data_IF_420950346723
#
_entry.id   IF_420950346723
#
_cell.length_a   1.000
_cell.length_b   1.000
_cell.length_c   1.000
_cell.angle_alpha   90.00
_cell.angle_beta   90.00
_cell.angle_gamma   90.00
#
_symmetry.space_group_name_H-M   'P 1'
#
loop_
_entity.id
_entity.type
_entity.pdbx_description
1 polymer ?
#
# COMPACT_ATOMS: atom_id res chain seq x y z
N UNK A 1 -63.61 -4.09 7.35
CA UNK A 1 -62.15 -4.43 7.82
C UNK A 1 -61.79 -3.37 8.96
N UNK A 2 -62.01 -3.38 10.02
CA UNK A 2 -62.14 -3.06 11.29
C UNK A 2 -60.67 -1.65 11.65
N UNK A 3 -61.44 -0.26 11.65
CA UNK A 3 -60.03 0.64 12.16
C UNK A 3 -58.94 -0.11 13.03
N UNK A 4 -59.50 -0.94 13.54
CA UNK A 4 -58.78 -1.02 15.24
C UNK A 4 -57.80 -1.96 14.31
N UNK A 5 -57.93 -3.31 13.68
CA UNK A 5 -57.05 -4.15 12.80
C UNK A 5 -55.91 -3.31 12.12
N UNK A 6 -56.70 -1.90 11.42
CA UNK A 6 -55.65 -1.58 10.42
C UNK A 6 -54.87 -0.43 11.59
N UNK A 7 -54.86 0.03 12.48
CA UNK A 7 -54.06 0.39 13.18
C UNK A 7 -52.94 -0.18 13.95
N UNK A 8 -53.16 -1.51 14.45
CA UNK A 8 -52.41 -3.02 14.43
C UNK A 8 -51.46 -3.39 13.73
N UNK A 9 -52.15 -3.65 12.12
CA UNK A 9 -51.51 -3.99 11.17
C UNK A 9 -50.39 -2.49 11.09
N UNK A 10 -50.77 -1.21 10.81
CA UNK A 10 -49.05 -0.25 10.82
C UNK A 10 -48.31 -0.08 11.97
N UNK A 11 -48.66 -0.15 13.18
CA UNK A 11 -48.01 -0.41 14.32
C UNK A 11 -46.77 -1.28 14.05
N UNK A 12 -47.04 -2.75 13.71
CA UNK A 12 -46.35 -3.95 13.65
C UNK A 12 -45.46 -3.50 12.53
N UNK A 13 -46.01 -3.16 11.19
CA UNK A 13 -45.08 -2.60 10.02
C UNK A 13 -44.03 -1.58 10.11
N UNK A 14 -44.24 -0.90 11.41
CA UNK A 14 -43.57 0.22 11.42
C UNK A 14 -42.36 -0.30 12.43
N UNK A 15 -42.57 -0.70 13.51
CA UNK A 15 -42.09 -2.17 14.61
C UNK A 15 -40.83 -2.63 13.62
N UNK A 16 -41.45 -3.21 12.97
CA UNK A 16 -40.58 -4.36 11.70
C UNK A 16 -39.82 -3.27 10.97
N UNK A 17 -40.42 -2.79 10.07
CA UNK A 17 -39.44 -1.45 9.45
C UNK A 17 -38.27 -0.81 10.45
N UNK A 18 -38.09 -0.24 11.16
CA UNK A 18 -37.23 0.10 12.72
C UNK A 18 -36.38 -1.10 12.88
N UNK A 19 -37.16 -2.05 13.04
CA UNK A 19 -36.22 -3.09 13.52
C UNK A 19 -34.91 -3.67 12.73
N UNK A 20 -35.92 -3.53 11.35
CA UNK A 20 -34.73 -4.15 10.21
C UNK A 20 -33.91 -2.63 9.64
N UNK A 21 -34.13 -1.70 9.94
CA UNK A 21 -33.56 -0.04 9.38
C UNK A 21 -32.07 0.00 10.79
N UNK A 22 -32.31 -0.47 12.02
CA UNK A 22 -31.23 -0.66 13.30
C UNK A 22 -30.10 -1.73 12.69
N UNK A 23 -30.72 -2.76 12.45
CA UNK A 23 -30.49 -4.42 12.49
C UNK A 23 -29.36 -4.22 10.79
N UNK A 24 -29.43 -3.67 9.80
CA UNK A 24 -28.64 -3.29 8.63
C UNK A 24 -27.60 -2.25 8.93
N UNK A 25 -28.55 -1.00 9.56
CA UNK A 25 -27.02 -0.34 10.61
C UNK A 25 -25.87 -0.87 11.17
N UNK A 26 -26.63 -1.67 12.17
CA UNK A 26 -25.17 -2.17 12.68
C UNK A 26 -24.68 -3.21 12.07
N UNK A 27 -25.10 -4.17 10.94
CA UNK A 27 -24.24 -4.82 10.07
C UNK A 27 -23.39 -4.04 9.50
N UNK A 28 -23.80 -2.93 9.03
CA UNK A 28 -22.92 -2.45 8.33
C UNK A 28 -21.94 -1.72 8.80
N UNK A 29 -21.64 -0.99 10.24
CA UNK A 29 -20.73 -0.95 11.01
C UNK A 29 -19.94 -1.65 11.32
N UNK A 30 -20.37 -2.85 11.43
CA UNK A 30 -19.59 -4.29 11.98
C UNK A 30 -18.38 -4.26 10.71
N UNK A 31 -18.88 -4.18 9.38
CA UNK A 31 -18.24 -4.28 8.44
C UNK A 31 -16.61 -3.24 8.13
N UNK A 32 -16.76 -2.59 8.89
CA UNK A 32 -15.91 -1.61 8.74
C UNK A 32 -15.01 -2.12 10.22
N UNK A 33 -13.14 -2.43 9.65
CA UNK A 33 -11.98 -2.85 10.25
C UNK A 33 -11.93 -1.76 11.33
N UNK A 34 -11.40 -2.78 12.35
CA UNK A 34 -11.68 -1.89 13.93
C UNK A 34 -10.54 -0.70 13.62
N UNK A 35 -10.00 0.16 13.93
CA UNK A 35 -9.01 0.99 14.09
C UNK A 35 -7.93 0.74 14.39
N UNK A 36 -7.92 -0.56 15.83
CA UNK A 36 -6.91 -1.20 15.99
C UNK A 36 -6.04 -2.58 14.82
N UNK A 37 -7.01 -2.67 13.92
CA UNK A 37 -6.86 -3.53 12.89
C UNK A 37 -5.93 -2.87 12.17
N UNK A 38 -6.65 -1.78 11.53
CA UNK A 38 -6.09 -0.85 10.51
C UNK A 38 -4.52 0.02 10.65
N UNK A 39 -4.46 0.14 12.52
CA UNK A 39 -2.90 0.53 12.58
C UNK A 39 -1.84 -0.95 12.59
N UNK A 40 -2.81 -2.25 12.86
CA UNK A 40 -1.51 -3.35 12.76
C UNK A 40 -1.35 -3.96 11.10
N UNK A 41 -2.14 -3.23 10.12
CA UNK A 41 -1.67 -3.25 9.15
C UNK A 41 -0.65 -1.88 8.60
N UNK A 42 -0.62 -1.22 8.76
CA UNK A 42 0.27 -0.06 8.65
C UNK A 42 1.80 -0.25 9.44
N UNK A 43 3.05 -0.33 8.99
CA UNK A 43 4.18 -0.37 8.69
C UNK A 43 4.99 1.45 8.83
N UNK A 44 5.55 1.78 10.41
CA UNK A 44 6.10 3.06 10.60
C UNK A 44 7.94 2.97 9.98
N UNK A 45 8.09 3.60 9.24
CA UNK A 45 10.08 3.60 8.38
C UNK A 45 10.25 4.79 9.07
N UNK A 46 10.83 4.95 9.68
CA UNK A 46 11.82 6.12 10.31
C UNK A 46 12.73 6.55 9.06
N UNK A 47 13.05 7.75 8.20
CA UNK A 47 13.99 7.71 7.04
C UNK A 47 15.49 8.08 7.39
N UNK A 48 15.16 8.54 8.86
CA UNK A 48 16.56 9.01 9.85
C UNK A 48 17.64 8.02 9.98
N UNK A 49 16.93 6.85 9.89
CA UNK A 49 18.13 5.84 10.33
C UNK A 49 18.56 4.65 9.06
N UNK A 50 17.77 5.32 7.93
CA UNK A 50 18.02 4.04 6.52
C UNK A 50 19.88 4.82 6.16
N UNK A 51 20.65 3.72 5.72
CA UNK A 51 21.23 4.14 5.11
C UNK A 51 21.35 4.67 3.73
N UNK A 52 22.35 5.24 3.50
CA UNK A 52 22.84 6.06 2.43
C UNK A 52 23.06 4.96 1.21
N UNK A 53 22.23 4.84 0.27
CA UNK A 53 22.81 4.34 -1.52
C UNK A 53 22.91 2.48 -1.07
N UNK A 54 21.74 1.80 0.10
CA UNK A 54 21.63 0.84 0.17
C UNK A 54 20.63 0.38 0.59
N UNK A 55 20.07 -0.99 0.14
CA UNK A 55 18.75 -1.60 0.11
C UNK A 55 18.34 -1.87 1.46
N UNK A 56 17.45 -1.17 2.10
CA UNK A 56 16.39 -1.53 3.59
C UNK A 56 15.34 -2.54 3.55
N UNK A 57 15.47 -3.51 4.19
CA UNK A 57 14.27 -4.28 4.16
C UNK A 57 13.32 -4.49 5.77
N UNK A 58 12.30 -4.73 5.00
CA UNK A 58 11.04 -4.30 6.10
C UNK A 58 9.50 -5.27 5.78
N UNK A 59 8.79 -5.44 6.56
CA UNK A 59 7.92 -6.25 6.37
C UNK A 59 6.63 -5.59 6.65
N UNK A 60 5.98 -5.58 5.57
CA UNK A 60 4.28 -5.01 5.29
C UNK A 60 3.38 -6.12 5.02
N UNK A 61 2.52 -6.03 5.98
CA UNK A 61 1.39 -7.35 5.66
C UNK A 61 1.82 -8.90 5.54
N UNK A 62 2.84 -9.42 5.98
CA UNK A 62 3.82 -10.20 5.99
C UNK A 62 4.12 -10.46 3.96
N UNK A 63 4.68 -9.32 3.36
CA UNK A 63 4.83 -9.00 2.12
C UNK A 63 6.60 -8.22 2.70
N UNK A 64 7.81 -8.80 1.92
CA UNK A 64 8.58 -7.75 2.28
C UNK A 64 8.44 -6.79 1.26
N UNK A 65 9.26 -5.74 2.06
CA UNK A 65 9.17 -4.36 1.33
C UNK A 65 10.81 -3.87 1.17
N UNK A 66 10.61 -3.27 0.55
CA UNK A 66 12.02 -2.86 0.07
C UNK A 66 11.81 -0.77 -0.07
N UNK A 67 12.72 -0.47 0.87
CA UNK A 67 13.17 0.99 0.75
C UNK A 67 14.83 0.59 0.00
N UNK A 68 14.92 2.36 -0.53
CA UNK A 68 16.37 2.84 -1.21
C UNK A 68 16.38 4.41 -0.78
N UNK A 69 17.32 4.20 0.20
CA UNK A 69 17.68 5.84 0.09
C UNK A 69 18.42 6.44 -0.49
N UNK A 70 18.35 7.18 -1.88
CA UNK A 70 19.61 8.10 -2.63
C UNK A 70 20.01 9.58 -2.09
N UNK A 71 20.70 9.22 -2.67
CA UNK A 71 21.22 11.05 -2.74
C UNK A 71 21.40 11.48 -4.68
N UNK A 72 21.62 12.72 -4.23
CA UNK A 72 21.73 13.10 -5.91
C UNK A 72 22.46 12.47 -7.11
N UNK A 73 23.60 11.38 -6.58
CA UNK A 73 24.44 11.01 -7.45
C UNK A 73 24.05 9.36 -7.95
N UNK A 74 22.76 9.35 -7.69
CA UNK A 74 22.24 8.02 -8.09
C UNK A 74 21.37 8.48 -9.08
N UNK A 75 20.88 7.58 -9.96
CA UNK A 75 19.82 7.66 -11.14
C UNK A 75 18.35 7.72 -10.59
N UNK A 76 17.83 9.15 -10.68
CA UNK A 76 16.25 9.36 -9.99
C UNK A 76 15.34 9.18 -10.82
N UNK A 77 14.35 8.28 -10.58
CA UNK A 77 13.01 7.94 -11.27
C UNK A 77 11.76 9.48 -10.65
N UNK A 78 11.51 10.31 -11.17
CA UNK A 78 10.54 11.05 -11.20
C UNK A 78 9.10 10.22 -10.75
N UNK A 79 8.71 9.09 -11.45
CA UNK A 79 8.08 8.27 -11.52
C UNK A 79 7.72 7.71 -10.20
N UNK A 80 8.56 7.35 -9.65
CA UNK A 80 8.93 6.05 -8.40
C UNK A 80 9.78 6.76 -6.78
N UNK A 81 10.33 7.57 -7.14
CA UNK A 81 11.14 8.39 -6.09
C UNK A 81 10.28 9.19 -4.98
N UNK A 82 10.04 9.16 -3.67
CA UNK A 82 9.69 10.12 -3.00
C UNK A 82 11.11 11.53 -2.49
N UNK A 83 10.51 12.70 -2.60
CA UNK A 83 11.44 13.41 -2.07
C UNK A 83 10.96 13.75 -0.93
N UNK A 84 12.19 13.69 0.30
CA UNK A 84 12.27 14.35 1.51
C UNK A 84 13.34 14.96 2.28
N UNK A 85 13.28 16.03 2.33
CA UNK A 85 14.56 16.43 2.78
C UNK A 85 15.17 16.74 1.79
N UNK A 86 16.32 16.36 1.77
CA UNK A 86 17.69 16.44 0.83
C UNK A 86 17.81 14.61 0.35
N UNK A 87 16.87 13.91 0.18
CA UNK A 87 17.23 12.40 -0.08
C UNK A 87 16.23 11.97 -0.81
N UNK A 88 16.00 11.15 -1.58
CA UNK A 88 15.31 10.44 -2.35
C UNK A 88 14.75 9.34 -2.10
N UNK A 89 13.29 8.66 -2.08
CA UNK A 89 13.48 7.61 -1.40
C UNK A 89 12.62 6.38 -2.63
N UNK A 90 13.21 5.21 -2.55
CA UNK A 90 12.41 4.45 -3.48
C UNK A 90 11.56 3.03 -2.67
N UNK A 91 10.31 3.00 -2.38
CA UNK A 91 9.53 2.28 -2.02
C UNK A 91 9.03 1.28 -2.49
N UNK A 92 9.28 -0.04 -2.59
CA UNK A 92 8.54 -1.54 -3.34
C UNK A 92 8.46 -2.18 -2.90
N UNK A 93 6.70 -2.93 -2.98
CA UNK A 93 6.37 -4.41 -2.39
C UNK A 93 7.92 -5.12 -3.12
N UNK A 94 8.29 -6.12 -2.52
CA UNK A 94 9.27 -7.14 -2.92
C UNK A 94 8.74 -8.13 -3.46
N UNK A 95 7.65 -8.22 -3.88
CA UNK A 95 7.00 -9.07 -4.56
C UNK A 95 7.18 -9.42 -6.63
N UNK A 96 7.78 -10.28 -7.15
CA UNK A 96 8.20 -10.15 -8.72
C UNK A 96 6.67 -10.42 -8.94
N UNK A 97 6.76 -9.19 -10.27
CA UNK A 97 5.04 -9.55 -11.12
C UNK A 97 5.35 -10.08 -11.55
N UNK A 98 5.69 -10.98 -12.30
CA UNK A 98 5.88 -12.33 -13.17
C UNK A 98 4.94 -13.37 -12.22
N UNK A 99 5.13 -13.42 -11.20
CA UNK A 99 3.99 -15.03 -10.20
C UNK A 99 4.52 -15.16 -8.92
N UNK A 100 5.10 -14.06 -8.21
CA UNK A 100 5.04 -13.74 -6.82
C UNK A 100 6.47 -14.12 -6.47
N UNK A 101 7.02 -14.49 -6.96
CA UNK A 101 8.68 -14.95 -5.94
C UNK A 101 9.27 -13.29 -5.46
N UNK A 102 9.76 -13.84 -4.31
CA UNK A 102 10.67 -12.45 -3.57
C UNK A 102 12.18 -12.11 -4.52
N UNK A 103 12.38 -11.45 -4.89
CA UNK A 103 13.05 -10.88 -5.65
C UNK A 103 14.41 -10.79 -4.98
N UNK A 104 15.62 -10.85 -4.84
CA UNK A 104 17.06 -10.74 -4.34
C UNK A 104 17.62 -9.18 -4.89
N UNK A 105 18.08 -8.61 -4.35
CA UNK A 105 18.99 -7.65 -4.43
C UNK A 105 20.87 -7.97 -4.87
N UNK A 106 20.98 -7.82 -6.39
CA UNK A 106 22.69 -7.88 -6.42
C UNK A 106 23.19 -6.99 -6.44
N UNK A 107 24.05 -6.44 -5.72
CA UNK A 107 24.53 -5.37 -5.53
C UNK A 107 25.89 -4.95 -5.59
N UNK A 108 26.51 -5.96 -6.91
CA UNK A 108 27.25 -5.79 -8.25
C UNK A 108 26.58 -5.28 -9.22
N UNK A 109 25.61 -6.25 -9.49
CA UNK A 109 25.03 -5.98 -10.51
C UNK A 109 23.79 -4.37 -10.56
N UNK A 110 23.79 -3.88 -9.56
CA UNK A 110 22.74 -3.32 -9.00
C UNK A 110 21.39 -3.00 -9.49
N UNK A 111 20.24 -4.42 -9.00
CA UNK A 111 19.17 -4.79 -9.60
C UNK A 111 19.03 -5.68 -9.00
N UNK A 112 17.59 -6.32 -8.79
CA UNK A 112 16.98 -7.17 -8.30
C UNK A 112 16.70 -8.34 -9.46
N UNK A 113 16.81 -9.70 -8.91
CA UNK A 113 16.56 -10.91 -10.07
C UNK A 113 15.94 -11.82 -9.35
N UNK A 114 14.87 -12.08 -10.03
CA UNK A 114 13.90 -13.29 -9.17
C UNK A 114 14.37 -14.67 -9.53
N UNK A 115 14.74 -15.52 -8.81
CA UNK A 115 15.28 -16.57 -8.42
C UNK A 115 14.95 -18.02 -9.26
N UNK A 116 13.31 -17.60 -9.14
CA UNK A 116 12.49 -18.17 -9.61
C UNK A 116 12.64 -18.62 -11.82
N UNK A 117 12.52 -17.38 -12.30
CA UNK A 117 12.84 -17.56 -13.83
C UNK A 117 13.73 -16.39 -13.95
N UNK A 118 14.28 -16.14 -13.11
CA UNK A 118 15.36 -14.76 -13.55
C UNK A 118 14.90 -13.85 -14.55
N UNK A 119 13.78 -12.87 -13.93
CA UNK A 119 12.96 -11.91 -13.69
C UNK A 119 14.23 -10.70 -13.20
N UNK A 120 14.07 -9.87 -13.83
CA UNK A 120 15.20 -8.63 -13.49
C UNK A 120 14.56 -7.22 -13.66
N UNK A 121 14.77 -6.26 -12.59
CA UNK A 121 14.56 -5.26 -11.95
C UNK A 121 15.89 -4.42 -11.60
N UNK A 122 15.68 -2.85 -12.16
CA UNK A 122 16.41 -2.17 -11.45
C UNK A 122 16.54 -1.90 -10.21
N UNK A 123 17.05 -1.01 -9.77
CA UNK A 123 17.26 -0.47 -8.28
C UNK A 123 15.98 0.36 -7.83
N UNK A 124 15.06 1.17 -8.73
CA UNK A 124 14.34 1.71 -8.81
C UNK A 124 12.91 1.12 -8.97
N UNK A 125 12.94 -0.34 -8.91
CA UNK A 125 11.81 -1.95 -9.42
C UNK A 125 11.51 -1.45 -10.59
N UNK A 126 12.07 -0.82 -11.54
CA UNK A 126 11.54 -0.74 -12.55
C UNK A 126 11.73 -2.46 -13.91
N UNK A 127 10.79 -2.93 -14.71
CA UNK A 127 11.27 -3.92 -15.14
C UNK A 127 12.36 -3.89 -16.29
N UNK A 128 13.19 -4.70 -16.31
CA UNK A 128 14.39 -4.69 -17.29
C UNK A 128 14.20 -5.51 -18.13
N UNK A 129 14.10 -7.07 -17.61
CA UNK A 129 13.82 -7.66 -18.95
C UNK A 129 12.66 -9.22 -18.61
N UNK A 130 12.53 -9.94 -20.14
CA UNK A 130 11.37 -10.98 -19.91
C UNK A 130 11.90 -11.63 -18.62
N UNK A 131 10.78 -12.51 -17.36
CA UNK A 131 9.34 -12.75 -18.42
C UNK A 131 8.62 -11.56 -17.48
N UNK A 132 9.46 -10.18 -16.73
CA UNK A 132 8.82 -9.26 -15.69
C UNK A 132 8.54 -8.40 -16.66
N UNK A 133 6.97 -7.34 -16.73
CA UNK A 133 6.52 -6.60 -18.46
C UNK A 133 6.05 -5.40 -17.22
N UNK A 134 6.06 -5.68 -15.51
CA UNK A 134 5.26 -4.65 -14.77
C UNK A 134 6.95 -4.50 -13.72
N UNK A 135 6.55 -3.03 -13.41
CA UNK A 135 7.52 -2.59 -12.26
C UNK A 135 7.13 -3.20 -10.93
N UNK A 136 7.76 -3.51 -9.96
CA UNK A 136 7.67 -3.87 -8.87
C UNK A 136 6.40 -2.48 -8.01
N UNK A 137 5.58 -3.16 -7.31
CA UNK A 137 4.70 -2.05 -7.27
C UNK A 137 5.13 -0.93 -5.83
N UNK A 138 4.33 -0.14 -6.05
CA UNK A 138 4.45 0.63 -4.97
C UNK A 138 3.41 0.97 -3.79
N UNK A 139 3.45 0.05 -2.53
CA UNK A 139 2.36 0.50 -1.62
C UNK A 139 1.99 1.57 -1.54
N UNK A 140 0.29 1.78 -1.07
CA UNK A 140 0.41 3.08 -0.67
C UNK A 140 0.97 3.64 0.81
N UNK A 141 0.95 4.61 0.68
CA UNK A 141 2.47 5.59 2.18
C UNK A 141 1.59 6.81 2.36
N UNK A 142 1.94 7.39 3.34
CA UNK A 142 1.48 8.10 3.57
C UNK A 142 3.24 9.21 4.32
N UNK A 143 3.22 10.83 4.42
CA UNK A 143 4.45 11.12 4.86
C UNK A 143 4.27 11.90 6.04
N UNK A 144 4.68 11.85 6.89
CA UNK A 144 4.44 12.39 8.70
C UNK A 144 5.69 12.90 8.75
N UNK A 145 6.08 14.09 8.27
CA UNK A 145 7.56 14.89 8.43
C UNK A 145 8.90 13.91 7.96
N UNK A 146 9.85 13.21 8.92
CA UNK A 146 10.96 12.33 8.22
C UNK A 146 9.99 10.45 8.41
N UNK A 147 9.00 10.39 8.47
CA UNK A 147 8.57 8.83 9.26
C UNK A 147 7.36 8.65 7.21
N UNK A 148 7.91 7.77 6.70
CA UNK A 148 6.72 7.16 6.17
C UNK A 148 5.96 5.75 6.49
N UNK A 149 4.47 5.87 6.60
CA UNK A 149 3.86 5.20 7.15
C UNK A 149 3.37 4.47 5.99
N UNK A 150 3.43 3.26 5.68
CA UNK A 150 2.89 2.12 4.40
C UNK A 150 1.81 1.84 5.19
N UNK A 151 0.90 1.44 3.95
CA UNK A 151 -0.33 0.92 4.56
C UNK A 151 -1.86 1.86 4.31
N UNK A 152 -1.34 3.23 4.64
CA UNK A 152 -2.12 4.95 4.33
C UNK A 152 -2.04 5.58 3.21
N UNK A 153 -2.80 5.70 2.79
CA UNK A 153 -3.10 6.62 1.19
C UNK A 153 -2.63 8.03 2.09
N UNK A 154 -1.80 8.66 1.60
CA UNK A 154 -1.43 9.76 1.56
C UNK A 154 -1.53 10.88 0.29
N UNK A 155 -1.40 12.16 0.08
CA UNK A 155 -1.32 12.74 -0.80
C UNK A 155 -0.02 12.80 -1.96
N UNK A 156 1.16 12.44 -0.84
CA UNK A 156 2.22 12.31 -1.76
C UNK A 156 2.18 11.15 -2.84
N UNK A 157 1.84 9.79 -2.37
CA UNK A 157 1.45 8.58 -2.89
C UNK A 157 -0.03 8.79 -4.09
N UNK A 158 -0.74 9.73 -3.83
CA UNK A 158 -1.55 10.18 -4.79
C UNK A 158 -0.88 10.87 -6.34
N UNK A 159 0.08 11.74 -5.63
CA UNK A 159 0.94 12.87 -6.90
C UNK A 159 1.85 11.32 -7.73
N UNK A 160 2.53 10.88 -6.90
CA UNK A 160 3.64 9.37 -7.67
C UNK A 160 2.44 8.63 -8.41
N UNK A 161 1.70 8.47 -7.86
CA UNK A 161 0.41 7.34 -8.94
C UNK A 161 -0.54 8.29 -10.17
N UNK A 162 -0.15 9.32 -10.21
CA UNK A 162 -0.51 10.59 -11.39
C UNK A 162 0.49 10.35 -12.23
N UNK A 163 1.86 10.87 -11.63
CA UNK A 163 3.34 10.79 -12.51
C UNK A 163 3.37 9.50 -13.21
N UNK A 164 3.00 8.79 -12.61
CA UNK A 164 3.23 7.18 -12.93
C UNK A 164 2.18 6.57 -14.37
N UNK A 165 1.69 7.52 -14.30
CA UNK A 165 0.61 6.85 -15.36
C UNK A 165 0.67 7.79 -16.36
N UNK A 166 1.17 9.17 -16.52
CA UNK A 166 1.58 10.07 -17.83
C UNK A 166 2.52 9.67 -18.65
#
# INVERSE_FOLDING_TARGET
MDRNRRVVNYSLLALAGTGMYFSVGTMFQTLEPPKKARLDAATFIDTTTLPLNEISYFMWQKKPLFILKKDASMMLDTKRDIHIGEYYYTLMVGICTHLGCVPKYDATLKRFVCPCHNGQFDYNGNALASPVTKPLVIPPFKLNNEMIIVGEVGEAYLQLMEASKA
#
